data_IF_541251287171
#
_entry.id   IF_541251287171
#
_cell.length_a   1.000
_cell.length_b   1.000
_cell.length_c   1.000
_cell.angle_alpha   90.00
_cell.angle_beta   90.00
_cell.angle_gamma   90.00
#
_symmetry.space_group_name_H-M   'P 1'
#
loop_
_entity.id
_entity.type
_entity.pdbx_description
1 polymer ?
#
# COMPACT_ATOMS: atom_id res chain seq x y z
N UNK A 1 67.09 19.95 48.29
CA UNK A 1 66.66 19.29 46.98
C UNK A 1 64.86 19.30 46.48
N UNK A 2 64.34 20.55 46.19
CA UNK A 2 62.89 20.51 46.31
C UNK A 2 62.33 20.05 44.99
N UNK A 3 61.69 19.05 45.06
CA UNK A 3 60.38 18.75 43.80
C UNK A 3 59.03 19.02 43.31
N UNK A 4 59.14 19.87 42.29
CA UNK A 4 58.02 20.82 42.26
C UNK A 4 57.05 19.60 41.86
N UNK A 5 55.58 19.39 42.69
CA UNK A 5 54.61 18.59 41.72
C UNK A 5 53.90 19.64 40.23
N UNK A 6 53.62 19.04 39.37
CA UNK A 6 53.08 19.89 38.40
C UNK A 6 51.57 19.74 38.52
N UNK A 7 50.67 20.82 38.27
CA UNK A 7 49.39 20.22 38.46
C UNK A 7 48.97 20.14 37.13
N UNK A 8 47.84 18.97 36.66
CA UNK A 8 47.06 19.16 35.63
C UNK A 8 45.97 19.77 35.54
N UNK A 9 45.94 20.56 34.31
CA UNK A 9 45.01 21.31 34.25
C UNK A 9 44.24 20.45 33.32
N UNK A 10 42.50 20.50 33.61
CA UNK A 10 41.13 20.28 32.56
C UNK A 10 40.56 19.16 33.16
N UNK A 11 40.09 18.97 34.79
CA UNK A 11 38.89 18.36 34.41
C UNK A 11 37.38 19.12 34.38
N UNK A 12 36.85 19.13 32.88
CA UNK A 12 35.47 19.87 32.91
C UNK A 12 34.52 19.07 32.95
N UNK A 13 33.87 19.37 34.70
CA UNK A 13 32.77 18.58 35.22
C UNK A 13 31.38 19.35 34.19
N UNK A 14 31.01 18.13 33.41
CA UNK A 14 30.10 18.48 32.43
C UNK A 14 28.38 17.95 33.91
N UNK A 15 28.60 19.45 34.04
CA UNK A 15 26.69 19.64 34.94
C UNK A 15 25.77 19.17 34.01
N UNK A 16 25.04 17.54 34.35
CA UNK A 16 24.07 17.12 34.24
C UNK A 16 23.26 18.01 35.03
N UNK A 17 22.44 19.17 34.13
CA UNK A 17 20.86 19.52 34.58
C UNK A 17 20.31 18.65 34.33
N UNK A 18 19.61 18.58 35.95
CA UNK A 18 18.72 17.78 36.20
C UNK A 18 17.18 18.87 35.47
N UNK A 19 16.63 18.34 34.79
CA UNK A 19 15.18 18.99 33.96
C UNK A 19 14.57 18.55 34.98
N UNK A 20 13.80 20.03 35.46
CA UNK A 20 12.65 19.27 36.68
C UNK A 20 11.42 19.08 36.21
N UNK A 21 10.38 18.13 36.57
CA UNK A 21 9.15 17.76 35.81
C UNK A 21 8.37 19.40 35.76
N UNK A 22 8.42 19.96 35.90
CA UNK A 22 7.68 21.43 35.59
C UNK A 22 8.13 21.77 34.46
N UNK A 23 9.76 21.54 34.02
CA UNK A 23 10.42 22.27 33.03
C UNK A 23 10.46 21.58 32.11
N UNK A 24 10.03 20.09 32.05
CA UNK A 24 9.65 19.08 31.48
C UNK A 24 8.31 19.17 30.63
N UNK A 25 7.02 19.73 31.55
CA UNK A 25 5.75 20.10 31.21
C UNK A 25 5.75 21.26 30.51
N UNK A 26 6.01 22.34 31.02
CA UNK A 26 6.54 23.78 30.08
C UNK A 26 6.99 23.60 28.88
N UNK A 27 7.88 22.67 28.62
CA UNK A 27 8.87 22.52 27.57
C UNK A 27 8.00 21.59 26.63
N UNK A 28 7.24 21.10 26.88
CA UNK A 28 6.03 19.56 26.19
C UNK A 28 4.91 20.78 25.80
N UNK A 29 4.40 21.57 26.85
CA UNK A 29 3.35 22.58 26.13
C UNK A 29 3.68 23.37 25.19
N UNK A 30 4.86 24.18 25.47
CA UNK A 30 5.56 25.37 24.06
C UNK A 30 6.11 24.22 22.75
N UNK A 31 5.80 23.34 23.04
CA UNK A 31 5.90 21.96 21.42
C UNK A 31 4.55 21.24 21.24
N UNK A 32 3.08 21.82 21.61
CA UNK A 32 2.58 21.64 21.19
C UNK A 32 2.48 22.21 19.62
N UNK A 33 2.99 21.84 18.78
CA UNK A 33 2.58 21.63 17.10
C UNK A 33 1.23 21.45 17.33
N UNK A 34 0.28 22.14 16.58
CA UNK A 34 -1.04 22.04 16.57
C UNK A 34 -0.98 21.61 14.98
N UNK A 35 -1.17 20.01 14.92
CA UNK A 35 -1.06 19.47 13.51
C UNK A 35 -2.52 19.51 13.06
N UNK A 36 -2.48 20.24 12.77
CA UNK A 36 -3.91 20.53 11.35
C UNK A 36 -3.79 19.72 10.47
N UNK A 37 -4.61 18.37 11.06
CA UNK A 37 -4.68 17.32 10.39
C UNK A 37 -5.97 17.67 9.31
N UNK A 38 -5.87 17.62 7.85
CA UNK A 38 -6.99 17.74 7.14
C UNK A 38 -7.57 16.76 7.00
N UNK A 39 -9.17 17.14 7.16
CA UNK A 39 -10.22 16.46 7.35
C UNK A 39 -10.49 15.50 6.24
N UNK A 40 -10.11 15.60 4.84
CA UNK A 40 -10.11 14.90 3.72
C UNK A 40 -8.79 13.03 4.66
N UNK A 41 -8.22 13.42 5.35
CA UNK A 41 -7.28 12.42 5.51
C UNK A 41 -7.91 11.30 7.31
N UNK A 42 -8.30 12.35 7.91
CA UNK A 42 -9.54 11.99 9.17
C UNK A 42 -10.71 10.53 8.84
N UNK A 43 -10.94 10.72 7.69
CA UNK A 43 -12.15 10.29 7.44
C UNK A 43 -13.81 11.35 7.61
N UNK A 44 -14.84 10.30 7.82
CA UNK A 44 -16.00 11.14 7.85
C UNK A 44 -17.22 10.56 6.88
N UNK A 45 -17.97 11.70 7.34
CA UNK A 45 -19.67 11.20 6.80
C UNK A 45 -19.75 11.27 4.82
N UNK A 46 -18.61 12.27 4.37
CA UNK A 46 -18.46 13.00 3.07
C UNK A 46 -17.29 12.24 2.74
N UNK A 47 -15.91 11.50 3.39
CA UNK A 47 -14.80 11.46 3.49
C UNK A 47 -14.00 9.96 3.69
N UNK A 48 -13.95 9.22 2.54
CA UNK A 48 -13.03 7.83 3.18
C UNK A 48 -11.83 8.11 3.40
N UNK A 49 -11.43 7.90 4.90
CA UNK A 49 -9.79 8.07 4.75
C UNK A 49 -8.73 7.04 4.36
N UNK A 50 -7.65 7.70 3.36
CA UNK A 50 -6.95 6.85 2.63
C UNK A 50 -6.68 5.53 3.20
N UNK A 51 -6.90 5.21 4.88
CA UNK A 51 -5.98 4.20 5.49
C UNK A 51 -7.18 3.20 5.75
N UNK A 52 -8.66 3.53 4.95
CA UNK A 52 -10.06 3.09 4.88
C UNK A 52 -10.25 2.37 3.74
N UNK A 53 -9.31 2.36 2.63
CA UNK A 53 -9.76 2.17 1.03
C UNK A 53 -8.67 0.80 1.35
N UNK A 54 -9.56 -0.02 0.20
CA UNK A 54 -8.85 -1.55 -0.01
C UNK A 54 -7.59 -1.12 -0.93
N UNK A 55 -6.64 -1.97 -0.70
CA UNK A 55 -5.70 -1.72 -1.64
C UNK A 55 -5.94 -2.80 -3.07
N UNK A 56 -6.49 -2.49 -4.00
CA UNK A 56 -6.68 -3.35 -5.16
C UNK A 56 -5.70 -3.46 -6.06
N UNK A 57 -5.72 -4.57 -6.65
CA UNK A 57 -4.50 -5.25 -7.68
C UNK A 57 -5.80 -5.51 -8.83
N UNK A 58 -5.44 -5.29 -9.97
CA UNK A 58 -6.12 -6.17 -11.10
C UNK A 58 -5.31 -6.78 -12.26
N UNK A 59 -5.56 -7.91 -12.76
CA UNK A 59 -4.78 -9.01 -13.55
C UNK A 59 -5.71 -8.70 -14.77
N UNK A 60 -5.36 -8.34 -15.79
CA UNK A 60 -5.95 -8.21 -16.84
C UNK A 60 -6.49 -6.61 -16.78
N UNK A 61 -6.12 -5.39 -17.70
CA UNK A 61 -6.64 -4.21 -17.55
C UNK A 61 -7.39 -3.45 -18.49
N UNK A 62 -7.45 -4.41 -19.50
CA UNK A 62 -7.98 -4.00 -21.12
C UNK A 62 -9.41 -5.00 -21.10
N UNK A 63 -10.31 -4.60 -22.26
CA UNK A 63 -11.47 -5.30 -21.89
C UNK A 63 -12.46 -5.05 -20.95
N UNK A 64 -13.08 -6.24 -20.83
CA UNK A 64 -13.56 -6.49 -19.35
C UNK A 64 -13.26 -5.54 -18.10
N UNK A 65 -11.82 -5.96 -18.10
CA UNK A 65 -10.69 -5.73 -17.03
C UNK A 65 -10.60 -4.11 -16.88
N UNK A 66 -11.02 -3.54 -17.47
CA UNK A 66 -10.98 -2.14 -17.75
C UNK A 66 -12.38 -1.27 -17.44
N UNK A 67 -12.89 -2.28 -17.64
CA UNK A 67 -14.45 -1.70 -16.94
C UNK A 67 -15.06 -1.98 -15.50
N UNK A 68 -14.32 -3.21 -14.83
CA UNK A 68 -14.06 -3.47 -13.52
C UNK A 68 -13.22 -3.11 -12.94
N UNK A 69 -12.00 -2.29 -13.13
CA UNK A 69 -11.15 -1.52 -12.54
C UNK A 69 -12.24 0.04 -12.46
N UNK A 70 -12.82 0.19 -13.66
CA UNK A 70 -13.16 1.73 -13.48
C UNK A 70 -14.74 1.51 -12.30
N UNK A 71 -14.90 0.41 -11.87
CA UNK A 71 -16.25 -0.04 -10.86
C UNK A 71 -15.80 0.57 -9.41
N UNK A 72 -14.13 -0.04 -9.92
CA UNK A 72 -13.29 0.71 -8.38
C UNK A 72 -12.41 1.25 -8.39
N UNK A 73 -12.86 2.11 -8.78
CA UNK A 73 -11.75 3.18 -8.82
C UNK A 73 -11.50 4.72 -7.86
N UNK A 74 -12.83 4.47 -6.77
CA UNK A 74 -13.22 4.76 -5.73
C UNK A 74 -12.34 4.35 -4.69
N UNK A 75 -11.93 3.75 -4.80
CA UNK A 75 -10.57 2.45 -3.47
C UNK A 75 -9.53 2.87 -4.39
N UNK A 76 -8.17 2.53 -3.65
CA UNK A 76 -7.14 2.33 -3.83
C UNK A 76 -6.58 1.37 -4.57
N UNK A 77 -6.51 2.08 -6.29
CA UNK A 77 -5.69 0.92 -7.35
C UNK A 77 -4.62 1.21 -7.15
N UNK A 78 -3.84 -0.04 -6.14
CA UNK A 78 -2.89 -0.08 -6.00
C UNK A 78 -1.74 -0.64 -6.71
N UNK A 79 -1.97 -1.77 -7.71
CA UNK A 79 -1.04 -2.59 -8.71
C UNK A 79 -1.95 -3.14 -9.71
N UNK A 80 -1.47 -2.56 -10.64
CA UNK A 80 -1.76 -3.49 -12.12
C UNK A 80 -1.00 -4.37 -12.94
N UNK A 81 -1.72 -5.35 -13.64
CA UNK A 81 -0.89 -6.33 -14.04
C UNK A 81 -1.44 -7.14 -15.33
N UNK A 82 -1.08 -6.60 -16.43
CA UNK A 82 -1.39 -7.20 -17.73
C UNK A 82 0.66 -8.00 -18.69
N UNK A 83 -0.10 -8.74 -19.25
CA UNK A 83 1.31 -9.14 -20.35
C UNK A 83 1.31 -8.03 -21.70
N UNK A 84 0.44 -7.67 -21.74
CA UNK A 84 0.59 -6.50 -23.14
C UNK A 84 0.52 -4.85 -22.54
N UNK A 85 1.84 -4.68 -22.43
CA UNK A 85 1.86 -3.51 -21.85
C UNK A 85 1.79 -2.08 -22.89
N UNK A 86 0.90 -2.48 -24.17
CA UNK A 86 0.30 -1.48 -25.00
C UNK A 86 -0.93 -1.54 -24.47
N UNK A 87 -1.63 -2.36 -23.86
CA UNK A 87 -2.85 -2.46 -23.59
C UNK A 87 -3.19 -1.90 -22.11
N UNK A 88 -2.40 -2.07 -21.35
CA UNK A 88 -2.36 -1.17 -20.49
C UNK A 88 -1.75 -0.20 -20.11
N UNK A 89 -1.04 0.75 -21.55
CA UNK A 89 -0.75 1.80 -21.69
C UNK A 89 -2.04 2.47 -21.85
N UNK A 90 -2.48 2.34 -23.26
CA UNK A 90 -3.98 2.51 -23.49
C UNK A 90 -5.06 2.67 -22.54
N UNK A 91 -4.77 1.64 -22.08
CA UNK A 91 -5.98 1.77 -20.85
C UNK A 91 -5.92 3.07 -19.61
N UNK A 92 -4.67 3.37 -19.17
CA UNK A 92 -4.07 4.67 -18.41
C UNK A 92 -4.21 5.60 -19.49
N UNK A 93 -4.20 6.21 -20.56
CA UNK A 93 -4.44 7.21 -21.58
C UNK A 93 -6.27 8.05 -20.94
N UNK A 94 -6.75 6.95 -20.47
CA UNK A 94 -7.95 7.24 -20.44
C UNK A 94 -8.22 8.36 -19.02
N UNK A 95 -9.09 9.43 -18.87
CA UNK A 95 -9.40 10.46 -17.90
C UNK A 95 -9.34 10.09 -16.52
N UNK A 96 -10.20 9.10 -16.56
CA UNK A 96 -10.73 8.53 -15.40
C UNK A 96 -9.46 7.57 -14.70
N UNK A 97 -8.47 7.19 -15.36
CA UNK A 97 -7.11 6.68 -14.30
C UNK A 97 -6.40 7.99 -13.60
N UNK A 98 -6.69 9.26 -13.85
CA UNK A 98 -5.95 10.10 -13.54
C UNK A 98 -5.60 10.40 -12.02
N UNK A 99 -6.25 9.43 -11.35
CA UNK A 99 -5.89 9.39 -9.74
C UNK A 99 -5.24 8.45 -9.19
N UNK A 100 -5.10 7.27 -10.30
CA UNK A 100 -3.87 6.25 -9.60
C UNK A 100 -2.99 5.92 -11.14
N UNK A 101 -2.76 6.42 -11.90
CA UNK A 101 -1.98 5.72 -13.32
C UNK A 101 -0.82 6.03 -12.98
N UNK A 102 -0.30 6.97 -12.23
CA UNK A 102 1.07 7.42 -12.17
C UNK A 102 1.79 6.68 -10.54
N UNK A 103 0.59 6.19 -9.77
CA UNK A 103 0.74 5.76 -8.14
C UNK A 103 0.86 4.46 -8.74
N UNK A 104 0.02 3.71 -9.04
CA UNK A 104 -0.28 2.31 -9.63
C UNK A 104 1.28 1.29 -10.04
N UNK A 105 1.47 0.53 -8.93
CA UNK A 105 2.65 -0.33 -9.36
C UNK A 105 2.34 -1.18 -10.88
N UNK A 106 3.24 -0.96 -11.92
CA UNK A 106 2.60 -2.18 -13.14
C UNK A 106 3.67 -3.38 -12.91
N UNK A 107 2.88 -4.39 -13.23
CA UNK A 107 3.95 -5.78 -13.52
C UNK A 107 3.32 -6.47 -15.03
N UNK A 108 4.36 -7.57 -15.28
CA UNK A 108 3.94 -8.29 -16.15
C UNK A 108 3.39 -9.38 -16.35
N UNK A 109 3.97 -10.19 -14.67
CA UNK A 109 3.93 -11.47 -14.29
C UNK A 109 2.72 -10.87 -12.86
N UNK A 110 1.86 -11.42 -12.73
CA UNK A 110 0.77 -11.44 -11.62
C UNK A 110 1.19 -12.25 -10.04
N UNK A 111 2.33 -13.11 -10.73
CA UNK A 111 3.12 -13.86 -9.19
C UNK A 111 4.49 -13.01 -8.48
N UNK A 112 4.94 -12.21 -9.43
CA UNK A 112 5.91 -11.28 -8.98
C UNK A 112 5.02 -9.93 -8.45
N UNK A 113 4.03 -9.67 -9.00
CA UNK A 113 3.04 -8.65 -8.59
C UNK A 113 2.70 -9.08 -6.83
N UNK A 114 2.40 -10.43 -6.93
CA UNK A 114 2.05 -10.98 -5.70
C UNK A 114 2.98 -11.17 -4.71
N UNK A 115 4.19 -11.47 -4.87
CA UNK A 115 5.40 -11.44 -4.22
C UNK A 115 5.68 -10.23 -3.67
N UNK A 116 6.17 -9.09 -4.51
CA UNK A 116 6.31 -8.19 -4.29
C UNK A 116 6.00 -7.12 -3.58
N UNK A 117 4.11 -7.35 -3.84
CA UNK A 117 3.08 -6.51 -2.52
C UNK A 117 2.06 -7.15 -1.77
N UNK A 118 2.90 -7.14 -0.58
CA UNK A 118 1.96 -7.94 0.38
C UNK A 118 1.00 -6.52 0.95
N UNK A 119 1.12 -5.43 0.68
CA UNK A 119 -0.35 -4.52 0.97
C UNK A 119 -1.29 -4.94 0.26
N UNK A 120 -1.58 -5.57 -1.39
CA UNK A 120 -2.78 -5.99 -1.49
C UNK A 120 -3.60 -6.49 -0.63
N UNK A 121 -4.99 -6.13 -0.93
CA UNK A 121 -6.10 -6.40 0.09
C UNK A 121 -6.88 -7.98 -1.16
N UNK A 122 -7.19 -6.84 -1.83
CA UNK A 122 -7.84 -7.78 -2.91
C UNK A 122 -7.33 -7.56 -4.92
N UNK A 123 -7.74 -8.89 -5.15
CA UNK A 123 -7.15 -8.79 -6.91
C UNK A 123 -8.24 -8.85 -7.68
N UNK A 124 -8.51 -8.04 -8.53
CA UNK A 124 -9.59 -8.26 -9.58
C UNK A 124 -9.29 -9.39 -10.62
N UNK A 125 -9.60 -10.23 -11.42
CA UNK A 125 -8.89 -11.24 -12.12
C UNK A 125 -9.72 -11.24 -13.18
N UNK A 126 -9.72 -10.65 -14.59
CA UNK A 126 -10.50 -10.32 -15.66
C UNK A 126 -9.53 -10.74 -17.05
N UNK A 127 -8.64 -12.13 -16.58
CA UNK A 127 -7.94 -12.48 -17.97
C UNK A 127 -8.58 -13.35 -18.47
N UNK A 128 -8.17 -13.95 -19.71
CA UNK A 128 -8.71 -14.95 -20.23
C UNK A 128 -8.98 -16.72 -19.23
N UNK A 129 -10.21 -17.12 -19.25
CA UNK A 129 -10.21 -18.32 -18.61
C UNK A 129 -9.84 -19.12 -18.09
N UNK A 130 -8.95 -20.20 -19.06
CA UNK A 130 -7.97 -20.36 -18.85
C UNK A 130 -6.82 -20.13 -17.30
N UNK A 131 -6.89 -18.60 -17.10
CA UNK A 131 -6.18 -18.06 -16.13
C UNK A 131 -6.58 -17.58 -14.66
N UNK A 132 -7.98 -17.39 -14.77
CA UNK A 132 -8.75 -17.36 -13.49
C UNK A 132 -8.77 -18.54 -12.19
N UNK A 133 -8.61 -19.50 -12.61
CA UNK A 133 -8.34 -20.40 -11.41
C UNK A 133 -6.84 -20.48 -10.87
N UNK A 134 -5.55 -20.41 -11.82
CA UNK A 134 -4.33 -20.37 -11.23
C UNK A 134 -4.31 -19.00 -10.48
N UNK A 135 -4.47 -17.68 -11.20
CA UNK A 135 -4.26 -16.47 -10.56
C UNK A 135 -5.36 -16.34 -9.09
N UNK A 136 -6.42 -16.66 -8.97
CA UNK A 136 -7.02 -16.73 -7.90
C UNK A 136 -6.39 -17.84 -6.60
N UNK A 137 -6.13 -19.00 -7.11
CA UNK A 137 -5.53 -19.81 -6.02
C UNK A 137 -4.66 -19.44 -5.48
N UNK A 138 -3.52 -18.32 -6.48
CA UNK A 138 -2.37 -18.28 -5.67
C UNK A 138 -2.77 -16.59 -4.64
N UNK A 139 -3.42 -15.65 -5.24
CA UNK A 139 -4.17 -14.83 -4.38
C UNK A 139 -4.93 -15.17 -2.89
N UNK A 140 -5.58 -16.22 -3.05
CA UNK A 140 -6.07 -17.01 -2.05
C UNK A 140 -5.56 -17.55 -0.81
N UNK A 141 -4.34 -18.56 -1.35
CA UNK A 141 -3.41 -18.62 -0.71
C UNK A 141 -2.45 -17.95 -0.22
N UNK A 142 -2.35 -16.44 -0.50
CA UNK A 142 -1.94 -15.34 0.20
C UNK A 142 -2.55 -14.75 1.08
N UNK A 143 -3.99 -15.00 1.22
CA UNK A 143 -4.71 -14.29 2.41
C UNK A 143 -5.39 -13.44 1.77
N UNK A 144 -5.32 -13.30 0.01
CA UNK A 144 -5.85 -11.73 -0.60
C UNK A 144 -7.43 -12.35 -0.97
N UNK A 145 -8.35 -11.22 -0.87
CA UNK A 145 -9.78 -11.56 -1.50
C UNK A 145 -9.63 -11.31 -3.20
N UNK A 146 -10.51 -12.14 -3.59
CA UNK A 146 -10.10 -12.01 -5.42
C UNK A 146 -11.84 -12.19 -5.42
N UNK A 147 -11.52 -11.31 -6.47
CA UNK A 147 -12.97 -11.23 -7.34
C UNK A 147 -12.92 -11.73 -8.90
N UNK A 148 -13.27 -12.52 -9.33
CA UNK A 148 -12.60 -13.34 -10.32
C UNK A 148 -14.04 -13.18 -11.56
N UNK A 149 -13.52 -12.73 -12.74
CA UNK A 149 -14.72 -12.85 -14.13
C UNK A 149 -15.66 -13.70 -14.28
N UNK A 150 -16.44 -14.03 -14.70
CA UNK A 150 -17.37 -15.58 -15.69
C UNK A 150 -16.43 -16.04 -16.89
N UNK A 151 -16.50 -17.08 -16.64
CA UNK A 151 -16.72 -18.51 -15.74
C UNK A 151 -15.45 -17.93 -14.82
N UNK A 152 -16.28 -18.50 -13.51
CA UNK A 152 -14.81 -18.11 -12.09
C UNK A 152 -13.97 -19.50 -12.56
N UNK A 153 -14.20 -20.67 -13.23
CA UNK A 153 -13.54 -22.00 -13.51
C UNK A 153 -13.56 -21.99 -14.94
N UNK A 154 -12.46 -22.85 -15.53
CA UNK A 154 -12.41 -23.61 -16.96
C UNK A 154 -13.09 -25.02 -16.59
N UNK A 155 -12.88 -25.47 -15.55
CA UNK A 155 -12.47 -27.03 -15.37
C UNK A 155 -13.58 -27.25 -14.01
N UNK A 156 -14.07 -27.99 -13.76
CA UNK A 156 -15.07 -28.67 -12.47
C UNK A 156 -13.44 -29.30 -11.36
N UNK A 157 -12.57 -29.93 -11.69
CA UNK A 157 -11.64 -29.69 -11.03
C UNK A 157 -10.84 -28.41 -10.44
N UNK A 158 -10.94 -27.44 -11.32
CA UNK A 158 -10.20 -26.04 -10.55
C UNK A 158 -11.56 -25.46 -9.81
N UNK A 159 -12.89 -25.79 -10.39
CA UNK A 159 -13.95 -25.18 -9.25
C UNK A 159 -13.82 -25.94 -7.76
N UNK A 160 -13.14 -27.18 -7.67
CA UNK A 160 -13.51 -27.53 -6.23
C UNK A 160 -12.53 -27.32 -5.98
N UNK A 161 -10.74 -26.88 -6.43
CA UNK A 161 -10.27 -26.57 -5.83
C UNK A 161 -10.23 -25.09 -5.37
N UNK A 162 -10.92 -24.26 -5.69
CA UNK A 162 -11.18 -22.91 -5.51
C UNK A 162 -11.89 -22.85 -4.08
N UNK A 163 -12.94 -24.20 -3.89
CA UNK A 163 -13.95 -25.01 -2.61
C UNK A 163 -13.07 -24.83 -1.26
N UNK A 164 -12.20 -25.09 -1.57
CA UNK A 164 -11.11 -25.89 -0.51
C UNK A 164 -10.52 -24.88 0.71
#
# INVERSE_FOLDING_TARGET
MMKKKSKNPGEKSISRTEIGRRDFIKTAVGASVFMIVPRHVLGGPAYVAPSDKVNVAAVGVNGKGKTDIREVAHENIYALCDIDDRKMAATLEEDWTAGFRDKAKKYRDYREMLDNEPEIDAVLISTPDHMHSPIATHAMALGKHVYVQKPLTHTVAEARLLAL
#
